data_IF_919771678638
#
_entry.id   IF_919771678638
#
_cell.length_a   1.000
_cell.length_b   1.000
_cell.length_c   1.000
_cell.angle_alpha   90.00
_cell.angle_beta   90.00
_cell.angle_gamma   90.00
#
_symmetry.space_group_name_H-M   'P 1'
#
loop_
_entity.id
_entity.type
_entity.pdbx_description
1 polymer ?
#
# COMPACT_ATOMS: atom_id res chain seq x y z
N UNK A 1 13.42 6.05 -11.40
CA UNK A 1 14.23 6.26 -10.15
C UNK A 1 13.37 4.98 -9.09
N UNK A 2 13.23 3.56 -9.39
CA UNK A 2 12.51 2.57 -8.46
C UNK A 2 13.14 1.35 -8.07
N UNK A 3 14.91 1.63 -8.90
CA UNK A 3 15.80 0.88 -7.96
C UNK A 3 16.45 0.39 -6.92
N UNK A 4 15.96 1.46 -6.02
CA UNK A 4 16.04 0.97 -4.14
C UNK A 4 15.03 0.54 -3.62
N UNK A 5 13.34 0.92 -4.37
CA UNK A 5 11.97 -0.39 -3.97
C UNK A 5 12.34 -1.42 -3.97
N UNK A 6 12.77 -1.93 -5.77
CA UNK A 6 12.96 -3.35 -5.91
C UNK A 6 14.16 -3.88 -5.00
N UNK A 7 15.35 -3.29 -4.74
CA UNK A 7 16.24 -3.91 -3.85
C UNK A 7 15.45 -3.94 -2.08
N UNK A 8 14.51 -2.65 -1.58
CA UNK A 8 14.05 -3.14 -0.16
C UNK A 8 13.09 -4.52 -0.74
N UNK A 9 12.06 -5.00 -1.50
CA UNK A 9 11.54 -6.01 -1.91
C UNK A 9 12.34 -6.77 -1.66
N UNK A 10 13.15 -6.88 -2.20
CA UNK A 10 14.31 -8.58 -2.67
C UNK A 10 14.54 -8.81 -1.40
N UNK A 11 14.80 -8.13 -0.51
CA UNK A 11 15.29 -8.41 0.98
C UNK A 11 14.32 -8.54 1.69
N UNK A 12 13.19 -8.31 1.44
CA UNK A 12 11.73 -8.46 1.96
C UNK A 12 11.57 -7.66 3.64
N UNK A 13 12.09 -6.73 2.65
CA UNK A 13 11.84 -5.10 2.99
C UNK A 13 10.55 -4.22 3.09
N UNK A 14 10.10 -2.96 3.20
CA UNK A 14 9.39 -2.40 2.85
C UNK A 14 9.49 -0.72 3.21
N UNK A 15 8.40 -0.25 2.69
CA UNK A 15 9.18 1.56 2.49
C UNK A 15 7.55 1.96 3.45
N UNK A 16 7.89 3.39 4.41
CA UNK A 16 7.16 4.02 5.21
C UNK A 16 5.74 4.63 4.31
N UNK A 17 4.70 4.31 4.81
CA UNK A 17 3.33 5.57 4.11
C UNK A 17 3.99 6.87 4.24
N UNK A 18 4.07 7.23 6.02
CA UNK A 18 4.27 8.51 6.25
C UNK A 18 5.60 9.17 5.16
N UNK A 19 6.64 8.80 5.04
CA UNK A 19 7.66 9.33 3.77
C UNK A 19 7.36 8.98 2.30
N UNK A 20 6.41 8.43 2.03
CA UNK A 20 6.09 7.83 0.49
C UNK A 20 4.91 8.70 -0.07
N UNK A 21 5.46 9.00 -1.01
CA UNK A 21 4.23 9.94 -2.14
C UNK A 21 4.57 9.32 -3.70
N UNK A 22 5.22 8.35 -4.04
CA UNK A 22 5.62 7.79 -5.42
C UNK A 22 6.20 6.24 -5.62
N UNK A 23 5.52 5.35 -4.75
CA UNK A 23 5.77 4.04 -4.97
C UNK A 23 4.43 3.46 -5.75
N UNK A 24 4.70 2.28 -7.10
CA UNK A 24 3.24 1.70 -7.15
C UNK A 24 2.39 1.37 -6.27
N UNK A 25 1.20 0.84 -6.56
CA UNK A 25 0.20 -0.16 -5.63
C UNK A 25 0.83 -1.38 -5.31
N UNK A 26 1.12 -2.52 -7.09
CA UNK A 26 1.80 -3.42 -6.77
C UNK A 26 3.17 -3.72 -6.01
N UNK A 27 4.52 -2.80 -6.00
CA UNK A 27 5.28 -2.74 -5.07
C UNK A 27 4.93 -2.77 -3.70
N UNK A 28 3.73 -2.07 -3.15
CA UNK A 28 3.72 -1.64 -1.97
C UNK A 28 2.50 -3.26 -1.18
N UNK A 29 1.63 -3.77 -2.44
CA UNK A 29 0.90 -4.96 -1.74
C UNK A 29 1.96 -6.11 -1.88
N UNK A 30 3.07 -5.61 -2.58
CA UNK A 30 4.06 -6.90 -2.46
C UNK A 30 5.01 -6.61 -0.89
N UNK A 31 5.02 -5.33 -0.90
CA UNK A 31 5.90 -5.19 1.24
C UNK A 31 5.01 -5.41 2.29
N UNK A 32 3.45 -6.04 2.18
CA UNK A 32 2.41 -5.96 2.95
C UNK A 32 1.91 -6.95 2.85
N UNK A 33 2.29 -8.22 3.35
CA UNK A 33 1.67 -9.54 3.12
C UNK A 33 0.38 -10.05 3.44
N UNK A 34 0.28 -8.98 4.56
CA UNK A 34 -1.18 -9.11 5.03
C UNK A 34 -1.92 -7.61 4.59
N UNK A 35 -1.91 -6.97 3.37
CA UNK A 35 -2.73 -6.27 2.94
C UNK A 35 -4.00 -6.78 2.37
N UNK A 36 -4.19 -7.87 1.75
CA UNK A 36 -5.71 -8.19 1.67
C UNK A 36 -6.49 -8.11 2.93
N UNK A 37 -5.92 -8.88 3.99
CA UNK A 37 -6.75 -9.33 5.54
C UNK A 37 -7.08 -7.49 5.80
N UNK A 38 -5.93 -6.73 6.01
CA UNK A 38 -6.32 -5.16 6.45
C UNK A 38 -7.82 -4.69 5.33
N UNK A 39 -7.45 -4.95 4.12
CA UNK A 39 -8.81 -3.76 3.06
C UNK A 39 -9.80 -4.80 3.25
N UNK A 40 -9.78 -6.06 3.58
CA UNK A 40 -11.09 -6.53 4.03
C UNK A 40 -11.45 -6.53 5.51
N UNK A 41 -10.78 -6.13 6.11
CA UNK A 41 -11.09 -4.94 7.35
C UNK A 41 -11.41 -3.62 7.27
N UNK A 42 -10.42 -2.83 6.38
CA UNK A 42 -11.23 -1.52 6.08
C UNK A 42 -12.75 -1.96 5.42
N UNK A 43 -13.12 -2.63 4.10
CA UNK A 43 -14.15 -2.71 3.69
C UNK A 43 -15.22 -2.95 4.94
N UNK A 44 -14.81 -3.79 5.76
CA UNK A 44 -16.16 -3.64 7.01
C UNK A 44 -16.70 -3.26 7.12
N UNK A 45 -15.92 -1.84 7.72
CA UNK A 45 -16.02 -0.74 8.39
C UNK A 45 -16.36 0.16 7.62
N UNK A 46 -16.25 0.70 6.16
CA UNK A 46 -16.61 2.04 5.54
C UNK A 46 -16.86 1.38 4.02
N UNK A 47 -17.59 0.53 3.53
CA UNK A 47 -18.09 -0.12 2.43
C UNK A 47 -18.47 0.61 1.22
N UNK A 48 -18.77 1.96 1.78
CA UNK A 48 -18.91 2.99 0.38
C UNK A 48 -17.72 3.84 0.55
N UNK A 49 -16.60 3.64 1.02
CA UNK A 49 -15.34 4.57 0.79
C UNK A 49 -15.58 6.22 1.50
N UNK A 50 -16.27 6.36 2.30
CA UNK A 50 -16.47 7.64 2.87
C UNK A 50 -14.79 8.11 3.10
N UNK A 51 -13.83 7.76 3.84
CA UNK A 51 -12.72 7.66 4.30
C UNK A 51 -11.27 7.28 2.92
N UNK A 52 -11.62 8.05 2.14
CA UNK A 52 -10.14 8.62 1.41
C UNK A 52 -9.11 9.79 1.42
N UNK A 53 -7.76 8.64 0.62
CA UNK A 53 -7.06 9.66 0.68
C UNK A 53 -6.35 9.80 -0.95
N UNK A 54 -5.69 10.70 -1.70
CA UNK A 54 -4.77 10.31 -2.49
C UNK A 54 -3.73 9.22 -2.58
N UNK A 55 -3.01 8.66 -1.11
CA UNK A 55 -2.77 7.61 -0.81
C UNK A 55 -3.26 6.58 -1.29
N UNK A 56 -4.41 6.12 -0.72
CA UNK A 56 -5.37 5.18 -0.65
C UNK A 56 -5.53 5.32 -2.44
N UNK A 57 -5.88 6.15 -2.94
CA UNK A 57 -6.28 5.67 -4.50
C UNK A 57 -4.91 5.59 -5.21
N UNK A 58 -3.72 6.14 -4.74
CA UNK A 58 -2.84 5.86 -5.37
C UNK A 58 -2.15 3.84 -5.43
N UNK A 59 -2.46 3.36 -4.13
CA UNK A 59 -1.90 2.59 -3.64
C UNK A 59 -3.10 1.00 -3.48
N UNK A 60 -3.88 1.78 -4.16
CA UNK A 60 -5.19 0.47 -4.43
C UNK A 60 -5.78 0.06 -3.12
N UNK A 61 -6.03 1.21 -2.16
CA UNK A 61 -6.18 0.74 -0.55
C UNK A 61 -7.65 0.57 -0.63
N UNK A 62 -8.14 1.08 -1.44
CA UNK A 62 -9.88 1.27 -0.81
C UNK A 62 -10.67 0.59 -0.93
#
# INVERSE_FOLDING_TARGET
>A
VRELDKRVLEFGGRLYTAKDSRTDAETFHSMYPRIDEWIKVRRSVDPTGVFASDMARRLELL
#
